data_IF_403892295286
#
_entry.id   IF_403892295286
#
_cell.length_a   1.000
_cell.length_b   1.000
_cell.length_c   1.000
_cell.angle_alpha   90.00
_cell.angle_beta   90.00
_cell.angle_gamma   90.00
#
_symmetry.space_group_name_H-M   'P 1'
#
loop_
_entity.id
_entity.type
_entity.pdbx_description
1 polymer ?
#
# COMPACT_ATOMS: atom_id res chain seq x y z
N UNK A 1 8.63 -9.74 -10.07
CA UNK A 1 8.75 -8.44 -9.20
C UNK A 1 9.35 -7.33 -10.60
N UNK A 2 9.89 -7.30 -11.87
CA UNK A 2 9.52 -6.33 -12.67
C UNK A 2 8.55 -5.38 -13.17
N UNK A 3 8.12 -5.94 -13.02
CA UNK A 3 6.37 -5.32 -13.50
C UNK A 3 6.01 -4.33 -12.32
N UNK A 4 6.12 -4.41 -11.10
CA UNK A 4 5.42 -3.04 -10.07
C UNK A 4 6.43 -1.93 -10.28
N UNK A 5 7.85 -2.57 -10.67
CA UNK A 5 9.06 -1.05 -11.11
C UNK A 5 8.89 -0.45 -12.36
N UNK A 6 7.80 -0.79 -13.35
CA UNK A 6 7.58 -0.63 -14.39
C UNK A 6 7.61 0.78 -14.40
N UNK A 7 8.19 1.91 -15.33
CA UNK A 7 7.46 3.37 -15.79
C UNK A 7 6.59 3.39 -16.68
N UNK A 8 6.20 2.15 -17.31
CA UNK A 8 5.57 2.03 -18.41
C UNK A 8 3.88 2.10 -18.34
N UNK A 9 3.13 3.13 -18.73
CA UNK A 9 1.56 3.42 -18.76
C UNK A 9 1.37 1.73 -19.05
N UNK A 10 1.75 0.44 -19.44
CA UNK A 10 1.21 0.00 -19.99
C UNK A 10 1.35 -1.05 -19.13
N UNK A 11 2.02 -0.89 -18.08
CA UNK A 11 2.00 -2.10 -16.95
C UNK A 11 0.57 -2.38 -16.22
N UNK A 12 -0.08 -1.21 -15.97
CA UNK A 12 -1.22 -2.12 -15.84
C UNK A 12 -2.34 -2.79 -15.78
N UNK A 13 -2.24 -2.83 -17.34
CA UNK A 13 -3.12 -3.76 -18.73
C UNK A 13 -2.95 -4.78 -18.69
N UNK A 14 -1.49 -5.45 -17.97
CA UNK A 14 -1.23 -6.90 -17.99
C UNK A 14 -2.25 -7.75 -17.31
N UNK A 15 -2.60 -6.78 -16.27
CA UNK A 15 -3.20 -7.34 -15.25
C UNK A 15 -4.68 -7.80 -15.50
N UNK A 16 -5.38 -8.74 -15.19
CA UNK A 16 -6.93 -8.77 -14.74
C UNK A 16 -7.35 -8.57 -13.97
N UNK A 17 -8.55 -9.19 -13.61
CA UNK A 17 -8.98 -8.79 -11.88
C UNK A 17 -8.55 -9.33 -11.03
N UNK A 18 -8.82 -10.80 -11.66
CA UNK A 18 -8.37 -11.68 -10.85
C UNK A 18 -6.65 -11.85 -10.15
N UNK A 19 -6.06 -11.66 -10.97
CA UNK A 19 -4.57 -11.04 -10.57
C UNK A 19 -4.64 -10.22 -9.60
N UNK A 20 -5.48 -9.26 -10.14
CA UNK A 20 -5.23 -7.92 -8.74
C UNK A 20 -5.88 -8.21 -7.57
N UNK A 21 -6.91 -9.17 -7.64
CA UNK A 21 -7.72 -9.53 -6.65
C UNK A 21 -6.51 -10.59 -5.47
N UNK A 22 -5.88 -11.45 -6.29
CA UNK A 22 -4.88 -12.45 -5.59
C UNK A 22 -3.90 -11.48 -5.02
N UNK A 23 -3.37 -10.37 -5.97
CA UNK A 23 -2.24 -9.48 -5.18
C UNK A 23 -2.85 -8.96 -4.45
N UNK A 24 -3.96 -8.05 -4.36
CA UNK A 24 -4.41 -7.47 -2.95
C UNK A 24 -4.42 -8.34 -1.84
N UNK A 25 -5.23 -9.57 -2.35
CA UNK A 25 -5.03 -10.49 -1.01
C UNK A 25 -3.31 -10.77 -0.03
N UNK A 26 -2.90 -10.92 -0.90
CA UNK A 26 -0.87 -11.13 -0.79
C UNK A 26 -0.88 -9.95 -0.06
N UNK A 27 -0.71 -8.62 -0.41
CA UNK A 27 -0.58 -7.44 0.02
C UNK A 27 -1.42 -7.36 1.56
N UNK A 28 -2.90 -7.70 1.82
CA UNK A 28 -2.88 -7.92 3.13
C UNK A 28 -2.37 -9.15 4.14
N UNK A 29 -2.16 -9.86 3.53
CA UNK A 29 -1.60 -10.93 4.63
C UNK A 29 -0.37 -10.64 4.79
N UNK A 30 0.45 -10.11 3.98
CA UNK A 30 1.93 -9.31 4.41
C UNK A 30 1.75 -7.71 5.19
N UNK A 31 0.60 -7.36 5.10
CA UNK A 31 0.57 -6.20 6.32
C UNK A 31 0.38 -7.05 7.11
N UNK A 32 -0.42 -7.93 7.78
CA UNK A 32 -0.63 -8.56 8.69
C UNK A 32 0.79 -9.65 9.60
N UNK A 33 1.08 -10.22 8.77
CA UNK A 33 2.35 -10.54 9.03
C UNK A 33 3.37 -9.64 9.77
N UNK A 34 3.37 -8.55 9.30
CA UNK A 34 4.50 -7.25 9.96
C UNK A 34 3.85 -6.69 11.05
N UNK A 35 2.83 -6.37 11.29
CA UNK A 35 1.70 -6.33 12.89
C UNK A 35 2.02 -6.95 13.77
N UNK A 36 2.80 -6.20 14.62
CA UNK A 36 3.00 -7.09 15.71
C UNK A 36 4.70 -7.19 15.82
N UNK A 37 5.25 -6.93 14.67
CA UNK A 37 6.62 -6.81 14.06
C UNK A 37 7.65 -5.98 14.48
N UNK A 38 9.01 -5.97 13.93
CA UNK A 38 9.67 -4.49 13.86
C UNK A 38 9.67 -3.79 12.65
N UNK A 39 8.56 -4.87 11.75
CA UNK A 39 8.37 -3.96 10.33
C UNK A 39 9.65 -3.90 9.28
N UNK A 40 10.76 -4.61 9.38
CA UNK A 40 12.03 -5.00 8.79
C UNK A 40 12.15 -5.14 7.21
N UNK A 41 10.71 -5.66 6.76
CA UNK A 41 10.61 -6.16 5.28
C UNK A 41 9.05 -5.35 5.16
N UNK A 42 8.56 -4.34 5.58
CA UNK A 42 7.54 -3.97 5.64
C UNK A 42 7.48 -3.42 4.21
N UNK A 43 7.94 -2.80 3.57
CA UNK A 43 8.37 -2.11 2.54
C UNK A 43 7.64 -2.50 1.18
N UNK A 44 7.71 -4.10 1.27
CA UNK A 44 7.29 -4.87 0.06
C UNK A 44 5.63 -4.30 -0.07
N UNK A 45 5.23 -4.52 1.13
CA UNK A 45 3.71 -4.22 0.61
C UNK A 45 2.82 -3.40 0.87
N UNK A 46 3.33 -2.04 1.27
CA UNK A 46 2.81 -1.03 0.56
C UNK A 46 3.37 -0.55 -0.85
N UNK A 47 4.45 -1.07 -1.33
CA UNK A 47 4.61 -1.14 -2.44
C UNK A 47 4.05 -1.75 -3.40
N UNK A 48 3.56 -3.01 -3.07
CA UNK A 48 2.56 -3.93 -3.83
C UNK A 48 1.42 -3.31 -3.97
N UNK A 49 0.59 -2.86 -2.76
CA UNK A 49 -0.61 -1.92 -2.54
C UNK A 49 -0.64 -0.28 -3.47
N UNK A 50 0.31 0.34 -3.74
CA UNK A 50 0.59 1.03 -4.56
C UNK A 50 0.48 1.28 -6.16
N UNK A 51 1.01 0.26 -6.44
CA UNK A 51 1.14 -0.33 -7.72
C UNK A 51 0.00 -1.16 -8.23
N UNK A 52 -0.63 -1.62 -7.22
CA UNK A 52 -2.03 -2.02 -7.42
C UNK A 52 -3.08 -0.64 -7.82
N UNK A 53 -2.70 -0.06 -7.11
CA UNK A 53 -4.10 1.34 -7.42
C UNK A 53 -3.87 1.86 -8.34
N UNK A 54 -2.84 1.58 -9.19
CA UNK A 54 -2.56 2.27 -10.46
C UNK A 54 -3.43 1.52 -11.75
N UNK A 55 -4.07 0.15 -11.07
CA UNK A 55 -4.92 -0.45 -11.83
C UNK A 55 -6.23 0.81 -12.42
N UNK A 56 -6.81 1.49 -11.46
CA UNK A 56 -7.80 2.57 -11.68
C UNK A 56 -7.69 2.60 -12.96
N UNK A 57 -6.36 3.03 -13.79
CA UNK A 57 -6.34 3.63 -15.36
C UNK A 57 -7.17 2.07 -16.43
N UNK A 58 -7.27 1.43 -15.59
CA UNK A 58 -7.74 -0.07 -16.49
C UNK A 58 -9.09 0.15 -16.25
N UNK A 59 -9.78 -0.19 -14.65
CA UNK A 59 -10.86 -0.24 -14.25
C UNK A 59 -10.93 0.85 -13.04
N UNK A 60 -11.79 2.37 -13.20
CA UNK A 60 -12.09 3.40 -12.24
C UNK A 60 -12.09 2.84 -10.85
N UNK A 61 -13.41 2.06 -11.26
CA UNK A 61 -13.76 1.32 -9.74
C UNK A 61 -13.23 0.31 -8.97
N UNK A 62 -12.16 0.24 -9.64
CA UNK A 62 -11.38 -0.95 -8.70
C UNK A 62 -10.85 -0.65 -7.68
N UNK A 63 -10.60 -1.05 -6.36
CA UNK A 63 -10.13 -0.82 -5.40
C UNK A 63 -10.64 0.47 -4.86
N UNK A 64 -11.85 0.93 -5.00
CA UNK A 64 -12.27 2.49 -4.84
C UNK A 64 -13.14 1.90 -3.50
N UNK A 65 -12.90 2.32 -2.12
CA UNK A 65 -13.76 2.42 -1.41
C UNK A 65 -15.36 2.48 -1.13
N UNK A 66 -16.22 1.58 -0.67
CA UNK A 66 -17.26 1.70 -0.77
C UNK A 66 -18.37 1.15 -2.60
N UNK A 67 -16.71 1.32 -3.19
CA UNK A 67 -17.51 0.36 -4.79
C UNK A 67 -16.84 -1.09 -4.94
N UNK A 68 -15.40 -1.50 -4.00
CA UNK A 68 -14.82 -2.82 -4.35
C UNK A 68 -14.72 -3.10 -2.62
N UNK A 69 -15.16 -4.33 -2.66
CA UNK A 69 -15.30 -4.63 -1.02
C UNK A 69 -13.37 -4.92 -0.74
N UNK A 70 -12.97 -5.14 -1.27
CA UNK A 70 -11.09 -5.54 -1.86
C UNK A 70 -10.81 -4.07 -1.45
N UNK A 71 -11.44 -3.06 -1.66
CA UNK A 71 -10.56 -2.02 -0.83
C UNK A 71 -11.35 -1.87 0.72
N UNK A 72 -12.06 -2.35 0.83
CA UNK A 72 -12.49 -1.96 2.63
C UNK A 72 -11.30 -2.90 3.14
N UNK A 73 -11.43 -3.99 2.65
CA UNK A 73 -10.36 -5.24 3.64
C UNK A 73 -8.94 -4.49 3.24
N UNK A 74 -8.88 -3.64 2.01
CA UNK A 74 -7.22 -3.24 2.44
C UNK A 74 -6.86 -1.99 3.56
N UNK A 75 -8.16 -1.01 3.43
CA UNK A 75 -8.39 -0.12 4.17
C UNK A 75 -8.42 -0.38 5.34
N UNK A 76 -8.90 -1.80 6.13
CA UNK A 76 -8.89 -2.29 7.98
C UNK A 76 -7.83 -2.86 8.23
N UNK A 77 -7.05 -3.27 7.14
CA UNK A 77 -5.55 -3.40 7.54
C UNK A 77 -4.51 -2.59 7.60
N UNK A 78 -4.81 -1.53 6.89
CA UNK A 78 -3.93 -0.69 6.93
C UNK A 78 -4.19 0.11 8.10
N UNK A 79 -5.74 0.63 8.79
CA UNK A 79 -5.66 1.08 9.61
C UNK A 79 -5.84 0.11 11.02
N UNK A 80 -5.16 -0.92 10.69
CA UNK A 80 -5.13 -1.80 11.88
C UNK A 80 -3.40 -1.87 12.05
N UNK A 81 -2.74 -1.72 10.96
CA UNK A 81 -0.88 -1.10 10.82
C UNK A 81 -0.71 0.14 11.41
N UNK A 82 -1.28 1.24 10.90
CA UNK A 82 -1.52 2.55 11.88
C UNK A 82 -1.56 2.06 13.30
N UNK A 83 -2.70 1.89 14.09
CA UNK A 83 -2.94 1.63 15.55
C UNK A 83 -1.58 1.02 16.04
N UNK A 84 -1.37 -0.20 15.33
CA UNK A 84 -0.17 -0.92 15.54
C UNK A 84 1.41 0.15 15.80
N UNK A 85 1.52 0.24 14.72
CA UNK A 85 2.35 1.49 14.66
C UNK A 85 2.63 2.79 15.97
N UNK A 86 1.20 3.27 16.29
CA UNK A 86 1.03 4.00 16.54
C UNK A 86 0.94 4.24 18.73
N UNK A 87 0.57 2.77 19.04
CA UNK A 87 -0.07 2.12 20.12
C UNK A 87 1.54 1.85 20.90
N UNK A 88 2.19 1.72 19.62
CA UNK A 88 3.84 0.78 20.79
C UNK A 88 4.45 2.01 21.57
N UNK A 89 3.84 2.40 22.41
CA UNK A 89 4.82 3.41 23.58
C UNK A 89 6.35 3.27 23.70
N UNK A 90 6.45 1.71 23.70
CA UNK A 90 8.12 1.54 24.19
C UNK A 90 8.84 0.50 22.69
N UNK A 91 8.81 1.54 21.76
CA UNK A 91 9.60 0.88 20.47
C UNK A 91 11.33 1.38 20.41
N UNK A 92 11.64 0.30 20.38
CA UNK A 92 13.20 0.37 19.57
C UNK A 92 13.30 1.39 18.83
N UNK A 93 14.88 1.90 18.71
CA UNK A 93 14.93 3.42 17.67
C UNK A 93 15.03 3.09 16.34
N UNK A 94 15.09 1.79 16.15
CA UNK A 94 14.64 1.25 14.32
C UNK A 94 13.13 1.55 14.17
N UNK A 95 12.43 0.57 15.43
CA UNK A 95 10.75 0.60 14.95
C UNK A 95 10.63 2.42 15.19
N UNK A 96 11.25 2.81 15.90
CA UNK A 96 10.58 4.70 15.59
C UNK A 96 10.66 5.12 14.59
N UNK A 97 12.01 4.51 13.32
CA UNK A 97 12.24 5.23 12.54
C UNK A 97 11.33 4.61 11.30
N UNK A 98 11.24 3.29 10.95
CA UNK A 98 10.41 2.70 10.30
C UNK A 98 8.53 3.19 10.72
N UNK A 99 8.02 3.80 11.89
CA UNK A 99 6.93 4.37 12.41
C UNK A 99 6.80 5.80 11.41
N UNK A 100 8.13 6.60 11.55
CA UNK A 100 7.90 8.01 10.95
C UNK A 100 8.11 7.90 9.32
N UNK A 101 8.60 6.64 9.09
CA UNK A 101 8.77 6.47 7.22
C UNK A 101 7.38 5.86 7.02
N UNK A 102 7.03 4.73 7.69
CA UNK A 102 5.58 4.29 7.05
C UNK A 102 3.93 4.76 7.10
N UNK A 103 3.78 5.92 8.31
CA UNK A 103 2.88 6.37 8.52
C UNK A 103 2.54 7.36 7.56
N UNK A 104 3.17 8.30 7.13
CA UNK A 104 3.07 9.04 5.79
C UNK A 104 2.36 8.28 4.44
N UNK A 105 2.98 7.14 4.40
CA UNK A 105 2.77 6.47 3.22
C UNK A 105 1.41 5.70 3.49
N UNK A 106 1.25 5.12 4.68
CA UNK A 106 -0.06 4.70 5.21
C UNK A 106 -1.55 5.76 5.07
N UNK A 107 -0.98 6.81 5.07
CA UNK A 107 -2.40 7.95 5.16
C UNK A 107 -2.21 8.23 3.21
N UNK A 108 -1.46 8.15 2.85
CA UNK A 108 -1.34 8.47 1.53
C UNK A 108 -1.97 7.19 0.51
N UNK A 109 -1.49 6.30 0.90
CA UNK A 109 -2.43 4.87 0.47
C UNK A 109 -4.07 4.85 0.83
N UNK A 110 -4.58 5.31 2.15
CA UNK A 110 -5.76 5.45 2.40
C UNK A 110 -6.52 6.62 1.47
N UNK A 111 -5.71 7.61 0.88
CA UNK A 111 -6.61 9.01 0.44
C UNK A 111 -6.87 8.15 -1.32
N UNK A 112 -5.69 7.56 -1.53
CA UNK A 112 -6.09 7.06 -3.06
C UNK A 112 -7.04 5.50 -2.47
N UNK A 113 -7.14 5.37 -1.67
CA UNK A 113 -8.24 4.00 -1.58
C UNK A 113 -9.68 4.80 -1.91
N UNK A 114 -9.92 6.02 -1.01
CA UNK A 114 -10.97 6.62 -0.84
C UNK A 114 -11.47 7.26 -2.11
N UNK A 115 -10.69 7.31 -3.23
CA UNK A 115 -10.86 7.96 -4.67
C UNK A 115 -10.33 9.65 -4.83
N UNK A 116 -10.07 10.17 -3.53
CA UNK A 116 -9.15 11.48 -3.22
C UNK A 116 -8.00 11.61 -3.63
N UNK A 117 -7.55 10.75 -4.16
CA UNK A 117 -5.92 10.37 -4.47
C UNK A 117 -6.53 10.99 -5.78
N UNK A 118 -5.65 12.13 -6.30
CA UNK A 118 -5.87 12.73 -7.42
C UNK A 118 -4.50 12.50 -8.13
N UNK A 119 -3.18 11.90 -7.35
CA UNK A 119 -1.67 12.27 -7.54
C UNK A 119 -1.36 10.98 -8.08
N UNK A 120 -1.66 11.30 -9.64
CA UNK A 120 -0.39 9.55 -10.28
C UNK A 120 0.92 9.36 -10.17
N UNK A 121 1.45 10.48 -9.13
CA UNK A 121 2.97 10.38 -8.93
C UNK A 121 3.19 9.66 -7.57
N UNK A 122 2.22 9.06 -6.76
CA UNK A 122 2.04 8.90 -5.48
C UNK A 122 3.55 7.60 -5.03
N UNK A 123 4.08 7.05 -6.47
CA UNK A 123 4.80 5.74 -6.45
C UNK A 123 6.36 6.43 -6.40
N UNK A 124 6.25 7.94 -7.43
CA UNK A 124 7.49 8.19 -7.21
C UNK A 124 7.59 9.16 -5.70
N UNK A 125 7.20 9.46 -5.17
CA UNK A 125 7.32 9.87 -3.69
C UNK A 125 7.71 8.34 -2.79
N UNK A 126 6.95 7.38 -2.92
CA UNK A 126 7.52 6.47 -2.38
C UNK A 126 8.91 6.10 -2.55
N UNK A 127 9.50 6.38 -4.00
CA UNK A 127 10.81 6.06 -4.35
C UNK A 127 11.39 6.77 -3.98
N UNK A 128 11.43 8.24 -3.88
CA UNK A 128 12.27 9.19 -3.11
C UNK A 128 12.45 9.12 -1.49
N UNK A 129 11.17 8.77 -1.24
CA UNK A 129 11.33 8.15 0.73
C UNK A 129 12.06 6.37 0.79
N UNK A 130 12.67 5.81 -0.55
CA UNK A 130 12.86 4.83 -0.38
C UNK A 130 14.71 4.88 -0.83
N UNK A 131 15.21 5.82 -1.42
CA UNK A 131 16.49 6.30 -1.85
C UNK A 131 17.66 7.09 -1.25
N UNK A 132 17.53 7.30 0.33
CA UNK A 132 18.13 8.26 0.95
C UNK A 132 18.37 7.40 2.35
#
# INVERSE_FOLDING_TARGET
MAFMLSRSDTAPSYLNRTDVERLARRAIADFGRNIGGEYTMFHYAPFLLAGLIRWHRVNPMALVIGADALADDLLNIIERTEKDLNERRRASANFQRRRSKFLPILQDLKSELAGEGSNPDVLLDIYGASGG
#
